data_IF_599016827003
#
_entry.id   IF_599016827003
#
_cell.length_a   1.000
_cell.length_b   1.000
_cell.length_c   1.000
_cell.angle_alpha   90.00
_cell.angle_beta   90.00
_cell.angle_gamma   90.00
#
_symmetry.space_group_name_H-M   'P 1'
#
loop_
_entity.id
_entity.type
_entity.pdbx_description
1 polymer ?
#
# COMPACT_ATOMS: atom_id res chain seq x y z
N UNK A 1 -22.74 8.85 45.47
CA UNK A 1 -22.99 8.92 43.77
C UNK A 1 -22.19 7.62 43.31
N UNK A 2 -22.96 6.24 43.08
CA UNK A 2 -22.56 5.21 42.48
C UNK A 2 -22.00 5.57 41.16
N UNK A 3 -20.64 5.32 40.67
CA UNK A 3 -19.82 4.87 39.75
C UNK A 3 -20.78 4.19 38.91
N UNK A 4 -21.63 3.81 37.95
CA UNK A 4 -22.18 3.08 37.28
C UNK A 4 -21.25 2.98 35.87
N UNK A 5 -20.97 1.48 36.36
CA UNK A 5 -19.91 1.21 35.24
C UNK A 5 -20.70 1.12 33.84
N UNK A 6 -20.34 1.58 33.10
CA UNK A 6 -20.18 1.70 31.69
C UNK A 6 -20.53 0.64 31.29
N UNK A 7 -21.16 -0.34 31.05
CA UNK A 7 -20.77 -1.67 29.83
C UNK A 7 -21.66 -1.64 28.94
N UNK A 8 -20.34 -1.69 27.65
CA UNK A 8 -21.18 -1.49 26.07
C UNK A 8 -21.94 -2.45 25.90
N UNK A 9 -21.69 -3.65 25.76
CA UNK A 9 -22.50 -4.79 25.71
C UNK A 9 -24.18 -4.82 26.13
N UNK A 10 -24.27 -4.50 27.65
CA UNK A 10 -25.31 -3.90 28.20
C UNK A 10 -26.41 -3.28 27.34
N UNK A 11 -25.77 -2.11 26.97
CA UNK A 11 -26.26 -1.33 26.04
C UNK A 11 -26.75 -1.71 24.67
N UNK A 12 -25.65 -2.53 23.74
CA UNK A 12 -26.29 -2.97 22.86
C UNK A 12 -27.44 -3.93 22.85
N UNK A 13 -27.25 -4.62 23.93
CA UNK A 13 -28.42 -6.00 23.78
C UNK A 13 -30.18 -4.44 24.33
N UNK A 14 -29.82 -3.32 24.24
CA UNK A 14 -31.32 -2.67 24.56
C UNK A 14 -31.88 -1.99 22.97
N UNK A 15 -30.24 -2.03 22.04
CA UNK A 15 -30.67 -1.30 20.91
C UNK A 15 -31.82 -2.02 19.49
N UNK A 16 -32.26 -1.08 19.06
CA UNK A 16 -33.35 -1.36 18.12
C UNK A 16 -32.65 -1.43 16.66
N UNK A 17 -31.88 -1.08 16.62
CA UNK A 17 -30.73 -0.60 15.47
C UNK A 17 -29.64 -0.91 15.32
N UNK A 18 -28.26 -1.82 14.85
CA UNK A 18 -27.35 -1.63 15.15
C UNK A 18 -27.04 -2.31 13.93
N UNK A 19 -25.82 -1.26 13.50
CA UNK A 19 -25.00 -1.34 12.17
C UNK A 19 -23.38 -1.46 12.34
N UNK A 20 -23.12 -2.33 11.49
CA UNK A 20 -21.69 -2.08 11.71
C UNK A 20 -20.75 -2.12 9.98
N UNK A 21 -19.79 -1.99 10.28
CA UNK A 21 -18.66 -1.91 8.43
C UNK A 21 -17.19 -2.60 9.16
N UNK A 22 -16.60 -3.30 8.17
CA UNK A 22 -15.45 -3.51 8.40
C UNK A 22 -14.86 -3.07 7.08
N UNK A 23 -13.19 -2.65 7.18
CA UNK A 23 -12.68 -2.63 5.67
C UNK A 23 -11.61 -2.94 6.06
N UNK A 24 -10.98 -3.70 5.16
CA UNK A 24 -9.43 -4.39 5.39
C UNK A 24 -8.69 -4.05 3.46
N UNK A 25 -8.08 -3.06 3.88
CA UNK A 25 -6.74 -3.34 2.73
C UNK A 25 -5.21 -3.30 2.65
N UNK A 26 -4.67 -3.77 2.12
CA UNK A 26 -3.73 -3.96 2.08
C UNK A 26 -2.71 -3.94 0.55
N UNK A 27 -1.62 -3.66 0.16
CA UNK A 27 -1.10 -3.25 -0.60
C UNK A 27 0.79 -3.62 -0.58
N UNK A 28 0.58 -4.18 -1.57
CA UNK A 28 2.42 -5.20 -0.96
C UNK A 28 3.23 -5.00 -2.52
N UNK A 29 4.04 -3.97 -2.54
CA UNK A 29 4.91 -3.60 -3.54
C UNK A 29 6.21 -4.66 -3.50
N UNK A 30 7.17 -4.94 -4.50
CA UNK A 30 8.51 -5.24 -4.59
C UNK A 30 8.76 -4.53 -6.10
N UNK A 31 10.32 -3.96 -6.03
CA UNK A 31 11.24 -3.98 -7.06
C UNK A 31 12.11 -4.89 -6.62
N UNK A 32 12.85 -5.16 -7.55
CA UNK A 32 14.58 -6.05 -7.66
C UNK A 32 15.01 -5.61 -9.09
N UNK A 33 15.85 -4.94 -8.75
CA UNK A 33 16.80 -4.86 -9.89
C UNK A 33 18.49 -5.43 -9.96
N UNK A 34 18.75 -6.10 -10.55
CA UNK A 34 20.19 -6.89 -10.99
C UNK A 34 21.00 -6.46 -12.05
N UNK A 35 21.96 -6.22 -11.86
CA UNK A 35 22.47 -5.57 -13.25
C UNK A 35 24.30 -6.44 -13.15
N UNK A 36 24.58 -6.73 -14.14
CA UNK A 36 26.73 -6.79 -14.04
C UNK A 36 27.13 -6.21 -15.75
N UNK A 37 28.28 -5.08 -14.85
CA UNK A 37 28.68 -4.30 -16.02
C UNK A 37 29.63 -5.68 -16.80
N UNK A 38 30.58 -5.06 -18.25
CA UNK A 38 31.38 -5.47 -18.62
C UNK A 38 32.54 -6.38 -18.09
N UNK A 39 32.86 -5.36 -17.18
CA UNK A 39 34.09 -5.53 -16.25
C UNK A 39 34.17 -6.58 -15.08
N UNK A 40 32.33 -6.99 -15.46
CA UNK A 40 31.77 -8.11 -13.79
C UNK A 40 31.61 -7.82 -13.08
N UNK A 41 31.22 -6.03 -12.77
CA UNK A 41 30.92 -5.72 -11.73
C UNK A 41 29.35 -5.52 -11.56
N UNK A 42 28.82 -5.57 -10.12
CA UNK A 42 27.59 -6.03 -9.77
C UNK A 42 26.70 -5.19 -9.25
N UNK A 43 25.46 -4.26 -9.52
CA UNK A 43 24.72 -3.44 -8.88
C UNK A 43 23.39 -4.35 -8.69
N UNK A 44 22.96 -4.42 -7.49
CA UNK A 44 21.63 -4.92 -6.87
C UNK A 44 20.88 -3.87 -5.89
N UNK A 45 19.96 -3.41 -6.61
CA UNK A 45 18.75 -2.72 -5.86
C UNK A 45 17.30 -3.50 -5.44
N UNK A 46 16.70 -3.59 -4.29
CA UNK A 46 16.05 -4.10 -3.58
C UNK A 46 15.10 -2.99 -2.66
N UNK A 47 14.03 -2.88 -3.50
CA UNK A 47 13.09 -1.70 -2.31
C UNK A 47 11.70 -3.02 -2.17
N UNK A 48 11.08 -2.58 -1.11
CA UNK A 48 9.58 -2.85 -1.09
C UNK A 48 8.93 -1.57 -0.21
N UNK A 49 7.86 -2.08 0.19
CA UNK A 49 6.30 -1.13 0.73
C UNK A 49 5.43 -2.13 0.47
N UNK A 50 4.66 -2.38 1.91
CA UNK A 50 3.78 -2.20 2.47
C UNK A 50 3.18 -1.95 2.81
N UNK A 51 1.57 -1.68 2.88
CA UNK A 51 0.76 -0.51 3.37
C UNK A 51 -0.59 -1.94 3.88
N UNK A 52 -0.86 -1.36 4.88
CA UNK A 52 -2.20 -2.34 5.55
C UNK A 52 -3.10 -1.40 6.15
N UNK A 53 -3.99 -1.11 6.35
CA UNK A 53 -5.05 -0.34 6.36
C UNK A 53 -6.40 -1.23 7.18
N UNK A 54 -6.98 -1.46 8.35
CA UNK A 54 -8.30 -1.33 9.34
C UNK A 54 -9.16 -0.62 9.96
N UNK A 55 -10.38 -0.59 9.21
CA UNK A 55 -11.11 0.24 9.71
C UNK A 55 -12.60 -0.76 10.03
N UNK A 56 -12.98 -0.49 11.31
CA UNK A 56 -14.42 -0.52 11.99
C UNK A 56 -15.28 0.26 12.60
N UNK A 57 -16.62 0.23 12.29
CA UNK A 57 -17.61 1.08 12.38
C UNK A 57 -18.54 -0.13 13.06
N UNK A 58 -19.28 0.73 14.44
CA UNK A 58 -20.20 0.15 14.62
C UNK A 58 -20.89 1.44 14.96
N UNK A 59 -22.61 1.36 14.62
CA UNK A 59 -23.15 2.40 14.85
C UNK A 59 -24.76 1.31 16.04
N UNK A 60 -24.80 1.93 16.99
CA UNK A 60 -26.39 1.33 17.52
C UNK A 60 -27.34 2.55 18.30
N UNK A 61 -28.39 2.18 18.30
CA UNK A 61 -29.89 3.09 18.18
C UNK A 61 -30.96 2.13 18.87
N UNK A 62 -31.48 3.10 20.02
CA UNK A 62 -32.34 2.54 21.03
C UNK A 62 -32.70 3.45 21.69
N UNK A 63 -33.96 3.45 22.02
CA UNK A 63 -34.92 4.33 23.69
C UNK A 63 -34.15 5.47 23.28
N UNK A 64 -34.15 6.17 22.46
CA UNK A 64 -34.14 7.69 22.40
C UNK A 64 -32.29 7.87 22.02
N UNK A 65 -31.29 6.69 22.29
CA UNK A 65 -30.01 6.81 22.40
C UNK A 65 -29.53 6.75 21.09
N UNK A 66 -28.22 6.98 20.82
CA UNK A 66 -27.89 6.52 19.89
C UNK A 66 -25.94 6.12 20.87
N UNK A 67 -25.32 4.98 20.19
CA UNK A 67 -23.75 5.24 20.35
C UNK A 67 -23.21 4.56 19.05
N UNK A 68 -22.13 5.07 19.11
CA UNK A 68 -21.45 5.45 17.78
C UNK A 68 -19.88 5.26 18.57
N UNK A 69 -19.21 4.41 17.86
CA UNK A 69 -17.65 3.20 17.90
C UNK A 69 -17.35 3.16 16.84
N UNK A 70 -15.64 3.67 16.71
CA UNK A 70 -14.74 3.52 15.21
C UNK A 70 -13.62 2.72 15.71
N UNK A 71 -12.72 2.21 15.03
CA UNK A 71 -11.81 1.69 15.40
C UNK A 71 -10.81 1.85 14.05
N UNK A 72 -9.47 2.78 13.95
CA UNK A 72 -8.68 2.46 12.79
C UNK A 72 -7.45 2.13 12.76
N UNK A 73 -6.59 1.50 12.14
CA UNK A 73 -5.37 1.15 12.20
C UNK A 73 -4.64 1.51 11.16
N UNK A 74 -3.34 1.71 10.56
CA UNK A 74 -3.04 1.71 9.40
C UNK A 74 -1.38 1.43 9.81
N UNK A 75 -0.58 0.63 9.08
CA UNK A 75 0.62 -0.29 9.25
C UNK A 75 1.47 0.40 7.76
N UNK A 76 2.57 1.05 8.01
CA UNK A 76 2.96 0.99 6.57
C UNK A 76 5.03 0.63 6.73
N UNK A 77 5.05 0.04 6.07
CA UNK A 77 6.28 -0.84 6.12
C UNK A 77 7.25 -0.52 4.76
N UNK A 78 8.64 0.08 4.67
CA UNK A 78 9.09 0.17 3.28
C UNK A 78 11.04 -0.77 4.07
N UNK A 79 11.07 -0.66 2.92
CA UNK A 79 12.68 -1.30 2.89
C UNK A 79 13.25 -1.05 1.59
N UNK A 80 14.75 -0.77 1.94
CA UNK A 80 15.63 -0.35 0.38
C UNK A 80 16.79 -1.22 1.20
N UNK A 81 17.44 -1.88 0.05
CA UNK A 81 18.86 -2.22 -0.01
C UNK A 81 19.66 -2.19 -1.10
N UNK A 82 20.68 -1.85 -1.53
CA UNK A 82 21.16 -1.88 -2.26
C UNK A 82 22.92 -2.20 -1.99
N UNK A 83 23.55 -3.00 -3.08
CA UNK A 83 24.87 -4.00 -3.15
C UNK A 83 25.61 -3.28 -4.53
N UNK A 84 26.15 -2.98 -4.32
CA UNK A 84 27.72 -2.63 -5.38
C UNK A 84 28.68 -3.77 -4.89
N UNK A 85 29.00 -4.17 -5.78
CA UNK A 85 30.35 -5.36 -5.64
C UNK A 85 31.30 -5.07 -6.90
N UNK A 86 32.32 -4.23 -6.99
CA UNK A 86 33.23 -4.15 -7.71
C UNK A 86 33.47 -2.58 -7.72
N UNK A 87 34.45 -1.64 -8.87
CA UNK A 87 34.75 -0.38 -8.71
C UNK A 87 34.42 0.31 -10.12
N UNK A 88 32.64 0.96 -9.77
CA UNK A 88 32.56 1.33 -11.28
C UNK A 88 32.87 2.49 -11.79
N UNK A 89 33.41 2.56 -12.81
CA UNK A 89 33.85 3.76 -13.38
C UNK A 89 32.81 4.68 -14.27
N UNK A 90 33.15 5.51 -14.41
CA UNK A 90 32.46 7.23 -15.21
C UNK A 90 31.47 6.59 -16.28
N UNK A 91 32.32 5.55 -17.30
CA UNK A 91 31.15 4.87 -18.05
C UNK A 91 30.21 4.51 -17.91
N UNK A 92 30.21 3.47 -16.92
CA UNK A 92 29.45 2.72 -16.51
C UNK A 92 28.43 2.93 -15.09
N UNK A 93 28.60 3.67 -15.14
CA UNK A 93 27.64 4.91 -13.77
C UNK A 93 27.10 5.73 -14.79
N UNK A 94 27.10 5.97 -15.59
CA UNK A 94 26.58 6.90 -17.28
C UNK A 94 25.82 5.39 -17.43
N UNK A 95 25.68 4.71 -17.76
CA UNK A 95 25.11 3.85 -18.25
C UNK A 95 24.29 2.97 -17.90
N UNK A 96 24.61 2.60 -16.41
CA UNK A 96 23.85 2.32 -15.29
C UNK A 96 22.64 4.04 -15.07
N UNK A 97 22.96 4.83 -15.04
CA UNK A 97 21.87 6.21 -14.41
C UNK A 97 20.72 5.75 -15.89
N UNK A 98 21.44 5.88 -17.39
CA UNK A 98 20.49 6.02 -18.50
C UNK A 98 19.69 4.51 -18.29
N UNK A 99 19.59 3.43 -18.02
CA UNK A 99 18.79 2.38 -17.93
C UNK A 99 18.22 2.33 -16.87
N UNK A 100 18.37 3.14 -15.69
CA UNK A 100 17.59 2.80 -14.30
C UNK A 100 16.70 4.36 -14.57
N UNK A 101 16.91 5.22 -15.51
CA UNK A 101 15.78 6.29 -16.31
C UNK A 101 14.99 5.40 -16.60
N UNK A 102 15.19 4.70 -17.57
CA UNK A 102 14.22 3.74 -18.08
C UNK A 102 13.33 2.77 -17.22
N UNK A 103 13.97 1.86 -16.73
CA UNK A 103 13.73 1.08 -15.25
C UNK A 103 12.35 1.83 -14.31
N UNK A 104 13.03 3.07 -14.22
CA UNK A 104 12.20 3.89 -13.25
C UNK A 104 10.13 4.47 -13.98
N UNK A 105 10.71 4.91 -15.66
CA UNK A 105 9.54 5.18 -15.70
C UNK A 105 8.55 3.67 -15.94
N UNK A 106 8.99 2.87 -16.24
CA UNK A 106 8.46 1.41 -16.31
C UNK A 106 8.18 1.02 -15.28
N UNK A 107 8.61 1.17 -14.18
CA UNK A 107 8.35 0.79 -12.47
C UNK A 107 6.86 2.03 -12.29
N UNK A 108 6.92 2.81 -12.61
CA UNK A 108 5.77 3.92 -12.80
C UNK A 108 4.39 3.53 -13.53
N UNK A 109 4.78 2.97 -14.20
CA UNK A 109 3.56 2.35 -14.83
C UNK A 109 2.84 1.33 -14.58
N UNK A 110 3.77 0.73 -14.28
CA UNK A 110 3.24 -0.65 -13.58
C UNK A 110 2.77 -0.72 -12.01
N UNK A 111 3.14 0.51 -11.40
CA UNK A 111 2.68 0.43 -9.81
C UNK A 111 1.01 0.84 -10.33
N UNK A 112 1.42 2.07 -11.43
CA UNK A 112 -0.13 2.48 -11.19
C UNK A 112 -1.22 2.09 -11.74
N UNK A 113 -0.74 0.51 -12.50
CA UNK A 113 -1.53 -0.13 -12.97
C UNK A 113 -1.94 -0.02 -14.98
N UNK A 114 -1.20 0.61 -15.35
CA UNK A 114 -0.78 0.76 -16.86
C UNK A 114 -0.59 -0.25 -17.16
N UNK A 115 -0.54 -1.42 -17.20
CA UNK A 115 0.43 -3.05 -17.33
C UNK A 115 0.45 -2.85 -19.03
N UNK A 116 -0.38 -2.48 -19.81
CA UNK A 116 -0.01 -2.51 -21.31
C UNK A 116 1.07 -1.66 -21.21
N UNK A 117 1.34 -0.53 -21.15
CA UNK A 117 2.41 0.54 -21.12
C UNK A 117 3.21 0.31 -20.68
N UNK A 118 3.39 -0.50 -19.50
CA UNK A 118 4.34 -0.86 -19.05
C UNK A 118 4.95 -1.97 -19.46
N UNK A 119 4.80 -2.86 -20.04
CA UNK A 119 4.94 -3.93 -20.92
C UNK A 119 5.50 -3.75 -22.34
N UNK A 120 4.96 -2.54 -23.30
CA UNK A 120 5.49 -1.97 -24.09
C UNK A 120 6.82 -1.25 -23.96
N UNK A 121 6.65 -0.61 -22.42
CA UNK A 121 8.19 -0.23 -22.43
C UNK A 121 9.51 -1.46 -21.90
N UNK A 122 8.83 -2.39 -21.28
CA UNK A 122 10.12 -3.51 -20.96
C UNK A 122 10.17 -3.91 -22.20
N UNK A 123 9.89 -4.15 -23.19
CA UNK A 123 9.85 -4.90 -24.77
C UNK A 123 10.88 -3.45 -25.29
N UNK A 124 10.92 -2.40 -25.13
CA UNK A 124 11.75 -1.36 -25.56
C UNK A 124 12.84 -1.10 -24.56
N UNK A 125 13.47 -1.83 -23.49
CA UNK A 125 14.37 -1.28 -22.98
C UNK A 125 15.85 -1.81 -23.42
N UNK A 126 16.40 -0.20 -23.28
CA UNK A 126 17.89 -0.71 -23.94
C UNK A 126 18.56 -0.17 -23.01
N UNK A 127 20.08 -0.97 -22.79
CA UNK A 127 21.02 -0.86 -21.79
C UNK A 127 22.41 -0.56 -23.31
N UNK A 128 23.20 0.17 -22.93
CA UNK A 128 24.71 0.16 -23.49
C UNK A 128 24.98 -1.08 -23.38
N UNK A 129 25.41 -1.44 -24.72
CA UNK A 129 25.88 -3.38 -24.29
C UNK A 129 27.27 -2.93 -24.45
N UNK A 130 28.32 -1.54 -24.48
CA UNK A 130 29.84 -1.86 -24.60
C UNK A 130 29.73 -2.02 -22.70
N UNK A 131 28.90 -1.51 -21.62
CA UNK A 131 28.94 -1.16 -20.24
C UNK A 131 28.69 -1.94 -19.47
N UNK A 132 27.20 -2.75 -19.93
CA UNK A 132 26.27 -3.61 -19.27
C UNK A 132 26.23 -5.00 -19.90
N UNK A 133 26.36 -5.85 -19.38
CA UNK A 133 26.84 -7.70 -19.85
C UNK A 133 25.45 -7.98 -19.71
N UNK A 134 24.57 -7.53 -18.37
CA UNK A 134 23.34 -8.27 -18.65
C UNK A 134 22.71 -7.36 -17.11
N UNK A 135 21.45 -7.07 -17.00
CA UNK A 135 20.22 -6.90 -16.09
C UNK A 135 19.19 -7.30 -16.11
N UNK A 136 18.52 -7.73 -15.24
CA UNK A 136 17.20 -8.29 -14.55
C UNK A 136 15.96 -6.89 -13.78
N UNK A 137 15.16 -7.27 -14.03
CA UNK A 137 13.82 -6.56 -13.42
C UNK A 137 12.83 -7.39 -13.13
N UNK A 138 12.67 -7.33 -11.71
CA UNK A 138 11.86 -8.19 -11.11
C UNK A 138 10.18 -6.82 -10.37
N UNK A 139 9.34 -6.69 -10.90
CA UNK A 139 8.26 -6.16 -10.30
C UNK A 139 7.50 -6.53 -9.83
N UNK A 140 6.63 -6.95 -8.51
CA UNK A 140 5.66 -7.28 -8.15
C UNK A 140 4.75 -6.45 -7.20
N UNK A 141 3.31 -6.21 -7.62
CA UNK A 141 2.16 -5.87 -6.88
C UNK A 141 1.20 -6.95 -6.37
N UNK A 142 0.78 -6.72 -5.20
CA UNK A 142 -0.55 -7.59 -4.71
C UNK A 142 -1.51 -6.28 -3.81
N UNK A 143 -2.71 -6.57 -4.13
CA UNK A 143 -3.39 -5.68 -3.55
C UNK A 143 -4.56 -6.46 -3.00
N UNK A 144 -5.67 -6.43 -1.39
CA UNK A 144 -6.12 -7.31 -1.03
C UNK A 144 -7.23 -6.16 -0.69
N UNK A 145 -8.28 -6.17 -1.11
CA UNK A 145 -8.95 -5.75 -0.41
C UNK A 145 -10.43 -6.42 0.17
N UNK A 146 -11.20 -6.13 1.57
CA UNK A 146 -12.49 -7.12 1.74
C UNK A 146 -12.96 -5.70 2.71
N UNK A 147 -14.52 -6.18 2.63
CA UNK A 147 -15.78 -5.10 3.24
C UNK A 147 -16.80 -5.99 3.73
N UNK A 148 -16.83 -5.60 4.94
CA UNK A 148 -18.61 -6.54 5.49
C UNK A 148 -18.75 -5.57 6.05
N UNK A 149 -20.31 -5.98 6.18
CA UNK A 149 -21.18 -4.99 5.97
C UNK A 149 -22.19 -5.40 6.86
N UNK A 150 -22.86 -4.94 7.66
CA UNK A 150 -24.28 -5.62 8.72
C UNK A 150 -24.94 -4.92 9.31
N UNK A 151 -26.47 -4.71 9.02
CA UNK A 151 -27.02 -3.95 9.61
C UNK A 151 -28.60 -4.85 10.08
N UNK A 152 -28.72 -4.86 11.39
CA UNK A 152 -30.16 -5.47 12.40
C UNK A 152 -31.02 -4.43 12.82
N UNK A 153 -32.49 -4.90 12.42
CA UNK A 153 -33.42 -4.05 12.93
C UNK A 153 -34.43 -4.45 13.76
N UNK A 154 -35.63 -4.00 14.08
CA UNK A 154 -36.41 -4.31 15.20
C UNK A 154 -36.48 -5.72 15.96
N UNK A 155 -37.71 -5.96 16.15
CA UNK A 155 -37.96 -6.86 17.02
C UNK A 155 -36.87 -8.40 16.75
N UNK A 156 -35.70 -8.58 15.74
CA UNK A 156 -34.84 -9.39 16.05
C UNK A 156 -33.72 -9.26 16.83
N UNK A 157 -33.86 -8.22 17.25
CA UNK A 157 -32.68 -8.23 18.62
C UNK A 157 -33.34 -8.76 19.88
N UNK A 158 -35.13 -8.84 20.23
CA UNK A 158 -35.19 -9.45 21.14
C UNK A 158 -36.32 -11.03 21.32
N UNK A 159 -36.38 -11.62 19.62
CA UNK A 159 -37.16 -13.10 19.93
C UNK A 159 -37.00 -13.16 18.26
N UNK A 160 -36.66 -14.40 17.81
CA UNK A 160 -36.55 -15.02 16.77
C UNK A 160 -36.62 -14.29 15.33
N UNK A 161 -35.07 -14.07 14.88
CA UNK A 161 -35.03 -14.50 13.47
C UNK A 161 -35.36 -14.49 12.55
N UNK A 162 -36.26 -13.17 12.21
CA UNK A 162 -36.90 -13.02 10.63
C UNK A 162 -36.68 -11.43 10.11
N UNK A 163 -35.47 -11.25 8.92
CA UNK A 163 -35.53 -10.04 8.34
C UNK A 163 -34.20 -9.37 8.41
N UNK A 164 -33.88 -9.93 6.93
CA UNK A 164 -32.66 -8.73 7.11
C UNK A 164 -32.21 -8.17 6.01
N UNK A 165 -32.92 -6.72 6.07
CA UNK A 165 -32.93 -5.72 4.97
C UNK A 165 -31.41 -5.55 4.91
N UNK A 166 -31.19 -5.37 3.24
CA UNK A 166 -30.39 -4.36 3.22
C UNK A 166 -30.22 -3.02 2.87
N UNK A 167 -29.46 -2.91 3.99
CA UNK A 167 -29.95 -1.42 4.63
C UNK A 167 -28.31 -0.86 3.48
N UNK A 168 -28.90 0.52 3.00
CA UNK A 168 -27.97 1.51 2.23
C UNK A 168 -26.96 1.70 3.21
N UNK A 169 -25.87 1.82 2.76
CA UNK A 169 -24.87 2.48 3.98
C UNK A 169 -24.88 3.73 4.90
N UNK A 170 -25.45 4.03 5.83
CA UNK A 170 -25.14 5.29 6.42
C UNK A 170 -24.77 6.41 6.43
N UNK A 171 -24.74 7.50 6.23
CA UNK A 171 -24.58 8.60 5.52
C UNK A 171 -23.27 8.79 6.69
N UNK A 172 -23.57 8.75 7.71
CA UNK A 172 -22.18 8.50 8.64
C UNK A 172 -20.88 7.44 8.64
N UNK A 173 -20.88 6.36 7.48
CA UNK A 173 -19.93 5.70 7.53
C UNK A 173 -19.28 6.02 5.34
N UNK A 174 -19.77 7.09 5.11
CA UNK A 174 -19.48 7.66 4.19
C UNK A 174 -18.11 8.32 4.36
N UNK A 175 -17.72 8.49 5.58
CA UNK A 175 -16.59 9.67 5.97
C UNK A 175 -15.27 8.83 6.27
N UNK A 176 -15.55 7.42 6.70
CA UNK A 176 -14.46 6.21 7.28
C UNK A 176 -14.30 5.93 5.60
N UNK A 177 -15.13 5.43 4.76
CA UNK A 177 -14.63 4.99 3.46
C UNK A 177 -13.91 6.22 2.67
N UNK A 178 -14.04 7.24 2.40
CA UNK A 178 -13.70 8.32 2.12
C UNK A 178 -12.58 8.14 2.36
N UNK A 179 -12.26 8.76 3.54
CA UNK A 179 -10.93 8.48 4.30
C UNK A 179 -10.13 7.09 3.94
N UNK A 180 -10.70 5.77 3.81
CA UNK A 180 -10.01 5.07 3.31
C UNK A 180 -9.62 5.35 2.02
N UNK A 181 -10.27 5.84 1.02
CA UNK A 181 -9.91 5.87 -0.57
C UNK A 181 -9.64 6.25 -0.69
N UNK A 182 -8.83 7.97 0.64
CA UNK A 182 -7.95 8.20 0.21
C UNK A 182 -6.56 8.10 1.26
N UNK A 183 -6.07 6.95 1.95
CA UNK A 183 -5.59 5.93 2.57
C UNK A 183 -4.76 4.94 1.35
N UNK A 184 -5.66 4.35 0.64
CA UNK A 184 -5.18 3.74 -0.11
C UNK A 184 -4.41 5.04 -1.36
N UNK A 185 -5.19 6.17 -1.67
CA UNK A 185 -3.90 6.92 -2.58
C UNK A 185 -3.13 7.77 -1.98
N UNK A 186 -2.61 7.64 -1.06
CA UNK A 186 -1.34 8.00 -0.23
C UNK A 186 -0.58 7.20 -0.09
N UNK A 187 -1.05 5.76 -0.07
CA UNK A 187 0.04 4.61 -0.13
C UNK A 187 0.27 4.57 -1.30
N UNK A 188 -0.41 4.92 -2.09
CA UNK A 188 -0.40 4.26 -4.19
C UNK A 188 1.02 5.88 -4.29
N UNK A 189 0.78 7.13 -4.05
CA UNK A 189 1.52 8.15 -4.13
C UNK A 189 3.21 7.81 -3.41
N UNK A 190 3.05 6.80 -1.76
CA UNK A 190 4.46 6.64 -1.27
C UNK A 190 4.40 5.24 -2.11
N UNK A 191 4.32 4.46 -2.82
CA UNK A 191 4.61 3.63 -3.76
C UNK A 191 5.32 4.32 -4.61
N UNK A 192 4.96 4.88 -5.46
CA UNK A 192 5.32 5.79 -6.40
C UNK A 192 6.49 6.55 -6.20
N UNK A 193 7.04 6.99 -4.72
CA UNK A 193 7.76 7.82 -4.57
C UNK A 193 9.72 6.74 -4.56
N UNK A 194 9.12 5.38 -4.47
CA UNK A 194 10.39 4.14 -4.74
C UNK A 194 10.76 4.32 -5.92
N UNK A 195 9.38 4.41 -6.80
CA UNK A 195 10.11 4.41 -8.23
C UNK A 195 10.75 5.73 -8.56
N UNK A 196 10.51 6.45 -7.69
CA UNK A 196 11.44 7.87 -8.58
C UNK A 196 12.76 7.96 -8.48
N UNK A 197 13.65 7.71 -9.62
CA UNK A 197 15.34 7.34 -9.97
C UNK A 197 15.48 8.37 -9.45
N UNK A 198 15.37 9.67 -9.00
CA UNK A 198 16.32 10.86 -8.95
C UNK A 198 16.60 10.46 -7.54
N UNK A 199 15.52 9.73 -6.84
CA UNK A 199 15.86 9.97 -4.96
C UNK A 199 16.23 8.50 -5.04
N UNK A 200 16.06 7.63 -5.63
CA UNK A 200 16.83 6.23 -5.70
C UNK A 200 18.42 6.71 -6.34
N UNK A 201 18.86 7.28 -6.90
CA UNK A 201 20.47 7.79 -7.48
C UNK A 201 21.07 8.34 -6.86
N UNK A 202 20.26 9.50 -5.89
CA UNK A 202 20.90 10.64 -4.98
C UNK A 202 21.44 9.38 -3.85
N UNK A 203 20.38 8.76 -3.91
CA UNK A 203 20.55 8.19 -2.04
C UNK A 203 21.63 7.33 -2.79
N UNK A 204 21.89 6.42 -4.06
CA UNK A 204 23.05 5.59 -4.44
C UNK A 204 24.23 6.50 -4.19
N UNK A 205 24.43 7.59 -4.77
CA UNK A 205 25.66 8.64 -5.31
C UNK A 205 26.14 9.27 -3.56
N UNK A 206 25.23 9.54 -3.00
CA UNK A 206 25.92 9.43 -1.27
C UNK A 206 26.26 8.62 -0.67
N UNK A 207 25.53 7.03 -0.59
CA UNK A 207 26.20 5.94 0.27
C UNK A 207 27.70 5.79 -0.87
N UNK A 208 27.66 6.21 -2.13
CA UNK A 208 29.10 5.79 -3.13
C UNK A 208 30.25 6.43 -2.43
N UNK A 209 29.55 7.99 -1.68
CA UNK A 209 30.68 9.04 -1.71
C UNK A 209 30.97 8.76 0.05
N UNK A 210 30.24 8.43 0.62
CA UNK A 210 30.87 8.00 2.38
C UNK A 210 31.26 6.59 2.39
N UNK A 211 31.49 5.63 1.02
CA UNK A 211 32.44 4.72 1.33
C UNK A 211 33.95 5.00 0.58
N UNK A 212 34.36 5.97 0.20
CA UNK A 212 35.31 6.54 -0.61
C UNK A 212 36.28 7.46 0.61
N UNK A 213 36.07 7.31 1.71
CA UNK A 213 36.55 8.08 3.35
C UNK A 213 36.93 6.76 3.62
#
# INVERSE_FOLDING_TARGET
>A
LEKGTFNPQAEIIKANAIEYAKAYERTSNSFEFELTTQEGDVVKIQAMSNYESYQEALSAQGNGKALYASYSEQNNRSGFNLLVEGDLNDDEMAAIESLMAQVNDLANEFYTGDLGTAFDMAMNLTSDADQIAQFSLDLKQSQVSAYEYGAMKGEALGNNGKGYETAKLPKGLADPLANFAQGVKNAYEEASQFANSRSLLENLFEQMDQTTQ
#
